data_IF_912205175865
#
_entry.id   IF_912205175865
#
_cell.length_a   1.000
_cell.length_b   1.000
_cell.length_c   1.000
_cell.angle_alpha   90.00
_cell.angle_beta   90.00
_cell.angle_gamma   90.00
#
_symmetry.space_group_name_H-M   'P 1'
#
loop_
_entity.id
_entity.type
_entity.pdbx_description
1 polymer ?
#
# COMPACT_ATOMS: atom_id res chain seq x y z
N UNK A 1 -1.52 -9.92 4.08
CA UNK A 1 -1.19 -9.22 2.95
C UNK A 1 0.29 -9.08 2.95
N UNK A 2 0.66 -9.01 4.00
CA UNK A 2 2.34 -9.19 3.75
C UNK A 2 3.04 -9.47 3.22
N UNK A 3 2.87 -11.09 3.49
CA UNK A 3 3.79 -11.91 2.45
C UNK A 3 3.55 -11.12 0.97
N UNK A 4 2.65 -11.43 0.28
CA UNK A 4 2.44 -10.74 -1.06
C UNK A 4 3.12 -9.66 -1.42
N UNK A 5 2.97 -8.72 -0.52
CA UNK A 5 4.29 -7.29 -0.16
C UNK A 5 5.13 -7.96 -0.23
N UNK A 6 6.00 -8.34 0.54
CA UNK A 6 7.13 -9.20 0.50
C UNK A 6 7.46 -9.59 -0.97
N UNK A 7 6.83 -10.11 -1.86
CA UNK A 7 7.06 -11.36 -2.56
C UNK A 7 7.27 -9.96 -3.56
N UNK A 8 6.26 -9.46 -3.93
CA UNK A 8 6.02 -8.48 -5.06
C UNK A 8 7.14 -7.12 -4.66
N UNK A 9 7.04 -6.20 -3.48
CA UNK A 9 8.23 -5.48 -3.38
C UNK A 9 9.34 -5.18 -2.63
N UNK A 10 9.81 -6.50 -2.33
CA UNK A 10 10.85 -6.41 -1.57
C UNK A 10 12.02 -7.70 -2.70
N UNK A 11 10.94 -8.58 -3.50
CA UNK A 11 11.74 -10.10 -4.16
C UNK A 11 11.24 -9.33 -5.28
N UNK A 12 10.78 -8.67 -6.11
CA UNK A 12 10.51 -8.31 -7.10
C UNK A 12 9.20 -9.78 -7.94
N UNK A 13 8.50 -10.31 -7.17
CA UNK A 13 8.21 -11.27 -7.42
C UNK A 13 6.90 -11.11 -7.77
N UNK A 14 6.54 -11.76 -9.25
CA UNK A 14 4.84 -12.12 -9.51
C UNK A 14 4.23 -12.29 -8.62
N UNK A 15 3.42 -12.00 -8.40
CA UNK A 15 2.43 -12.13 -6.70
C UNK A 15 0.81 -11.81 -7.55
N UNK A 16 0.16 -12.77 -7.53
CA UNK A 16 -1.68 -12.79 -7.70
C UNK A 16 -2.27 -13.02 -6.51
N UNK A 17 -3.04 -11.85 -6.03
CA UNK A 17 -3.75 -11.78 -4.95
C UNK A 17 -5.42 -12.49 -5.60
N UNK A 18 -6.25 -12.88 -4.63
CA UNK A 18 -7.50 -13.18 -4.90
C UNK A 18 -8.29 -12.57 -4.35
N UNK A 19 -8.94 -11.72 -3.84
CA UNK A 19 -9.68 -10.82 -2.48
C UNK A 19 -11.00 -11.04 -3.27
N UNK A 20 -12.20 -11.86 -2.03
CA UNK A 20 -13.05 -11.67 -2.20
C UNK A 20 -14.21 -11.37 -0.64
N UNK A 21 -13.32 -10.70 -0.09
CA UNK A 21 -13.63 -9.89 1.03
C UNK A 21 -13.76 -8.36 0.84
N UNK A 22 -12.44 -8.34 0.86
CA UNK A 22 -11.84 -6.52 0.33
C UNK A 22 -11.38 -6.52 -1.00
N UNK A 23 -11.61 -4.94 -1.00
CA UNK A 23 -12.08 -4.56 -2.33
C UNK A 23 -10.55 -4.19 -2.51
N UNK A 24 -10.22 -3.78 -3.65
CA UNK A 24 -8.89 -3.74 -4.09
C UNK A 24 -8.21 -2.24 -3.59
N UNK A 25 -8.91 -1.32 -3.09
CA UNK A 25 -8.53 0.17 -2.37
C UNK A 25 -8.31 -0.84 -0.81
N UNK A 26 -8.86 -1.18 -0.31
CA UNK A 26 -8.37 -1.60 0.64
C UNK A 26 -7.33 -2.47 1.23
N UNK A 27 -6.99 -3.28 0.38
CA UNK A 27 -5.92 -3.85 0.01
C UNK A 27 -4.63 -3.10 -0.40
N UNK A 28 -4.91 -2.31 -1.28
CA UNK A 28 -3.82 -1.17 -0.87
C UNK A 28 -3.75 -0.58 -0.27
N UNK A 29 -4.78 0.06 0.60
CA UNK A 29 -4.47 1.02 1.91
C UNK A 29 -3.68 -0.16 2.67
N UNK A 30 -3.83 -0.98 3.02
CA UNK A 30 -3.54 -2.21 3.93
C UNK A 30 -2.13 -2.40 3.24
N UNK A 31 -0.84 -2.70 2.43
CA UNK A 31 -0.01 -2.69 1.74
C UNK A 31 0.72 -1.10 2.20
N UNK A 32 0.18 -0.50 1.72
CA UNK A 32 0.58 1.44 2.07
C UNK A 32 1.05 1.56 3.41
N UNK A 33 -0.22 1.10 4.82
CA UNK A 33 0.04 1.17 6.06
C UNK A 33 0.79 0.36 6.59
N UNK A 34 1.14 -0.97 6.05
CA UNK A 34 2.07 -1.92 6.46
C UNK A 34 3.48 -1.55 5.73
N UNK A 35 3.94 -0.54 4.72
CA UNK A 35 5.24 0.02 4.27
C UNK A 35 5.53 1.41 4.82
N UNK A 36 4.63 1.92 4.81
CA UNK A 36 4.92 3.61 5.04
C UNK A 36 4.88 4.29 6.63
N UNK A 37 4.57 3.15 7.49
CA UNK A 37 4.15 3.59 8.70
C UNK A 37 3.08 4.71 9.11
N UNK A 38 2.16 4.91 7.79
CA UNK A 38 1.09 5.59 8.05
C UNK A 38 -0.12 5.09 8.47
N UNK A 39 -1.06 5.16 9.62
CA UNK A 39 -1.88 4.81 10.13
C UNK A 39 -3.02 4.46 9.23
N UNK A 40 -3.91 3.49 8.98
CA UNK A 40 -4.71 3.21 8.30
C UNK A 40 -6.02 3.93 8.42
N UNK A 41 -6.05 4.86 9.59
CA UNK A 41 -7.12 5.56 9.89
C UNK A 41 -6.58 7.44 8.93
N UNK A 42 -5.89 7.81 8.95
CA UNK A 42 -4.84 8.56 8.39
C UNK A 42 -4.93 8.52 6.92
N UNK A 43 -5.46 7.34 6.41
CA UNK A 43 -5.21 7.23 4.92
C UNK A 43 -6.50 7.26 4.34
N UNK A 44 -7.85 7.18 5.72
CA UNK A 44 -8.96 7.32 5.50
C UNK A 44 -9.47 8.75 5.71
N UNK A 45 -9.05 9.58 6.49
CA UNK A 45 -9.05 10.79 6.93
C UNK A 45 -7.67 11.69 6.09
N UNK A 46 -8.32 12.55 4.51
CA UNK A 46 -7.09 12.77 4.33
C UNK A 46 -6.82 14.26 4.63
N UNK A 47 -7.37 15.09 6.06
CA UNK A 47 -7.70 15.46 6.64
C UNK A 47 -6.27 15.73 7.91
N UNK A 48 -5.80 14.40 8.34
CA UNK A 48 -5.04 14.06 9.14
C UNK A 48 -3.73 13.64 8.23
N UNK A 49 -3.43 13.82 7.08
CA UNK A 49 -2.38 13.36 6.77
C UNK A 49 -1.52 15.14 6.45
N UNK A 50 -0.49 14.84 7.02
CA UNK A 50 0.43 16.07 6.95
C UNK A 50 1.32 16.26 5.77
N UNK A 51 1.97 17.13 5.13
CA UNK A 51 2.06 17.27 3.94
C UNK A 51 3.46 16.37 3.83
N UNK A 52 4.00 16.44 4.48
CA UNK A 52 5.39 15.27 4.76
C UNK A 52 4.85 13.74 4.39
N UNK A 53 3.55 13.17 4.70
CA UNK A 53 3.19 11.80 4.53
C UNK A 53 2.08 11.93 3.42
N UNK A 54 2.02 12.85 2.67
CA UNK A 54 1.26 12.99 1.23
C UNK A 54 2.30 12.65 0.20
N UNK A 55 3.73 13.17 1.11
CA UNK A 55 4.47 13.22 -0.09
C UNK A 55 5.27 11.68 -0.72
N UNK A 56 5.37 11.08 0.79
CA UNK A 56 5.69 9.92 1.24
C UNK A 56 5.13 8.51 0.64
N UNK A 57 3.60 9.26 0.73
CA UNK A 57 2.39 8.36 -0.06
C UNK A 57 2.39 8.19 -1.49
N UNK A 58 2.64 9.38 -1.61
CA UNK A 58 2.47 9.66 -3.38
C UNK A 58 4.14 8.68 -3.90
N UNK A 59 4.89 8.69 -3.29
CA UNK A 59 6.20 8.18 -3.64
C UNK A 59 5.92 6.50 -3.69
N UNK A 60 5.24 6.51 -2.36
CA UNK A 60 4.74 4.65 -2.45
C UNK A 60 3.84 3.69 -3.43
N UNK A 61 3.23 5.27 -3.99
CA UNK A 61 2.12 4.53 -4.64
C UNK A 61 2.69 4.40 -6.05
N UNK A 62 2.94 5.60 -6.86
CA UNK A 62 4.33 5.31 -7.89
C UNK A 62 5.06 3.72 -7.77
N UNK A 63 6.02 3.48 -6.73
CA UNK A 63 6.56 2.13 -6.08
C UNK A 63 5.56 0.85 -6.77
N UNK A 64 4.34 0.96 -5.81
CA UNK A 64 3.24 0.05 -5.85
C UNK A 64 3.06 -0.43 -7.15
N UNK A 65 2.83 0.86 -8.02
CA UNK A 65 2.41 0.88 -9.40
C UNK A 65 3.08 0.22 -10.28
N UNK A 66 4.22 0.13 -10.11
CA UNK A 66 5.65 -0.37 -10.82
C UNK A 66 5.74 -1.82 -10.12
N UNK A 67 5.28 -2.45 -9.14
CA UNK A 67 5.66 -3.53 -8.63
C UNK A 67 4.74 -4.97 -9.50
N UNK A 68 5.47 -6.07 -8.96
CA UNK A 68 4.69 -6.69 -10.08
C UNK A 68 3.27 -7.43 -9.10
N UNK A 69 2.54 -6.82 -8.70
CA UNK A 69 1.29 -7.25 -7.62
C UNK A 69 0.06 -6.79 -8.90
#
# INVERSE_FOLDING_TARGET
>A
IDFARAAALHHQLTTIVFSLEMSKVELAQRIISAETDIPLGALRRADEITPDRWATLNNFWSKLDNAPL
#
